data_IF_986042749116
#
_entry.id   IF_986042749116
#
_cell.length_a   1.000
_cell.length_b   1.000
_cell.length_c   1.000
_cell.angle_alpha   90.00
_cell.angle_beta   90.00
_cell.angle_gamma   90.00
#
_symmetry.space_group_name_H-M   'P 1'
#
loop_
_entity.id
_entity.type
_entity.pdbx_description
1 polymer ?
#
# COMPACT_ATOMS: atom_id res chain seq x y z
N UNK A 1 -17.39 14.92 -8.44
CA UNK A 1 -15.80 14.15 -8.08
C UNK A 1 -14.91 14.52 -8.97
N UNK A 2 -14.42 15.62 -9.43
CA UNK A 2 -13.25 15.58 -10.20
C UNK A 2 -12.34 16.60 -9.64
N UNK A 3 -12.24 17.45 -8.44
CA UNK A 3 -11.03 17.87 -8.07
C UNK A 3 -10.04 17.11 -7.69
N UNK A 4 -10.37 16.01 -7.45
CA UNK A 4 -9.29 15.02 -6.87
C UNK A 4 -8.19 14.20 -7.90
N UNK A 5 -8.63 14.22 -8.92
CA UNK A 5 -8.27 13.70 -9.80
C UNK A 5 -7.34 15.02 -10.72
N UNK A 6 -8.09 15.86 -10.46
CA UNK A 6 -6.63 17.03 -10.95
C UNK A 6 -5.78 17.33 -10.34
N UNK A 7 -5.78 17.18 -8.87
CA UNK A 7 -5.04 17.14 -7.27
C UNK A 7 -3.90 16.16 -8.01
N UNK A 8 -4.33 15.00 -8.06
CA UNK A 8 -3.22 13.71 -8.72
C UNK A 8 -2.75 14.39 -9.84
N UNK A 9 -3.34 14.52 -11.42
CA UNK A 9 -2.65 14.67 -12.48
C UNK A 9 -1.73 15.80 -12.25
N UNK A 10 -2.00 17.02 -10.98
CA UNK A 10 -0.80 17.72 -11.18
C UNK A 10 -0.09 17.56 -10.15
N UNK A 11 0.41 16.54 -9.29
CA UNK A 11 1.13 15.33 -8.42
C UNK A 11 2.09 15.01 -9.47
N UNK A 12 1.12 13.90 -10.77
CA UNK A 12 2.00 13.31 -11.26
C UNK A 12 2.66 13.93 -12.35
N UNK A 13 2.45 14.65 -12.84
CA UNK A 13 3.25 15.50 -13.82
C UNK A 13 4.16 16.55 -13.23
N UNK A 14 4.78 16.90 -11.76
CA UNK A 14 5.26 17.80 -10.77
C UNK A 14 6.38 16.14 -10.89
N UNK A 15 5.56 15.02 -10.56
CA UNK A 15 6.88 13.93 -10.42
C UNK A 15 7.67 13.91 -11.75
N UNK A 16 6.62 13.46 -13.22
CA UNK A 16 7.92 13.63 -14.16
C UNK A 16 8.54 14.64 -14.61
N UNK A 17 8.12 16.04 -14.37
CA UNK A 17 9.15 17.05 -14.63
C UNK A 17 10.03 17.13 -13.78
N UNK A 18 9.66 16.25 -12.49
CA UNK A 18 11.10 16.45 -11.27
C UNK A 18 11.81 15.51 -11.49
N UNK A 19 11.43 14.12 -12.12
CA UNK A 19 12.34 13.47 -12.45
C UNK A 19 12.97 12.89 -13.44
N UNK A 20 12.54 13.91 -14.44
CA UNK A 20 13.73 13.99 -15.61
C UNK A 20 14.38 14.82 -15.22
N UNK A 21 14.38 16.22 -14.62
CA UNK A 21 15.50 17.38 -14.37
C UNK A 21 16.29 16.16 -13.40
N UNK A 22 15.78 15.75 -12.06
CA UNK A 22 16.97 14.74 -11.47
C UNK A 22 18.00 13.69 -11.99
N UNK A 23 17.07 12.93 -13.24
CA UNK A 23 17.44 12.09 -13.79
C UNK A 23 18.75 12.57 -14.63
N UNK A 24 18.55 13.85 -15.39
CA UNK A 24 19.64 14.36 -16.18
C UNK A 24 21.22 14.96 -15.33
N UNK A 25 20.11 15.66 -14.41
CA UNK A 25 21.53 15.80 -13.33
C UNK A 25 22.32 15.25 -12.90
N UNK A 26 21.74 13.75 -12.43
CA UNK A 26 22.18 12.78 -12.08
C UNK A 26 23.18 12.24 -12.93
N UNK A 27 22.87 12.11 -14.77
CA UNK A 27 23.60 11.47 -15.25
C UNK A 27 24.87 12.40 -15.47
N UNK A 28 25.02 14.21 -15.42
CA UNK A 28 25.76 14.84 -15.62
C UNK A 28 26.55 15.13 -14.61
N UNK A 29 26.16 14.38 -13.32
CA UNK A 29 26.64 14.52 -11.98
C UNK A 29 28.05 13.18 -11.70
N UNK A 30 26.91 11.93 -12.39
CA UNK A 30 27.38 10.93 -12.12
C UNK A 30 28.66 10.16 -13.61
N UNK A 31 30.02 10.66 -13.74
CA UNK A 31 30.87 10.17 -14.63
C UNK A 31 31.15 9.25 -14.21
N UNK A 32 30.35 8.26 -15.05
CA UNK A 32 30.66 6.47 -15.12
C UNK A 32 30.65 6.16 -16.84
N UNK A 33 32.07 5.23 -16.90
CA UNK A 33 32.09 4.77 -18.50
C UNK A 33 31.45 3.96 -18.51
N UNK A 34 30.96 3.47 -19.94
CA UNK A 34 30.34 2.68 -19.78
C UNK A 34 30.60 1.22 -19.65
N UNK A 35 31.81 0.89 -19.28
CA UNK A 35 32.99 -0.54 -19.10
C UNK A 35 32.65 -0.37 -17.95
N UNK A 36 33.12 0.22 -16.80
CA UNK A 36 32.98 0.33 -15.26
C UNK A 36 31.08 -0.12 -15.29
N UNK A 37 29.74 0.56 -15.64
CA UNK A 37 28.93 0.26 -15.33
C UNK A 37 28.41 -0.67 -16.15
N UNK A 38 29.01 -1.40 -17.66
CA UNK A 38 28.25 -2.87 -17.53
C UNK A 38 28.72 -3.95 -16.56
N UNK A 39 30.37 -3.60 -15.63
CA UNK A 39 30.77 -4.54 -15.03
C UNK A 39 30.11 -4.35 -13.17
N UNK A 40 29.69 -3.30 -13.21
CA UNK A 40 28.58 -2.73 -12.08
C UNK A 40 27.52 -3.51 -12.63
N UNK A 41 26.71 -3.09 -13.52
CA UNK A 41 25.28 -3.88 -13.69
C UNK A 41 25.74 -5.27 -13.51
N UNK A 42 26.60 -6.04 -13.95
CA UNK A 42 26.67 -7.49 -14.06
C UNK A 42 26.71 -7.83 -12.61
N UNK A 43 27.73 -7.17 -11.23
CA UNK A 43 27.72 -8.02 -10.53
C UNK A 43 26.74 -7.42 -9.43
N UNK A 44 26.25 -6.36 -9.20
CA UNK A 44 25.35 -5.43 -8.76
C UNK A 44 24.05 -6.22 -9.05
N UNK A 45 23.84 -6.34 -10.45
CA UNK A 45 22.63 -6.82 -10.64
C UNK A 45 22.21 -7.78 -10.13
N UNK A 46 23.16 -8.79 -9.97
CA UNK A 46 22.69 -10.17 -9.57
C UNK A 46 22.38 -10.38 -7.93
N UNK A 47 23.30 -9.37 -7.28
CA UNK A 47 22.95 -9.59 -5.87
C UNK A 47 21.95 -8.52 -5.59
N UNK A 48 21.40 -7.29 -6.39
CA UNK A 48 20.18 -6.65 -6.28
C UNK A 48 19.05 -7.56 -7.15
N UNK A 49 18.96 -8.66 -7.40
CA UNK A 49 17.59 -10.00 -7.45
C UNK A 49 17.81 -10.34 -6.49
N UNK A 50 18.69 -10.69 -5.93
CA UNK A 50 18.18 -11.73 -4.99
C UNK A 50 18.07 -10.52 -3.42
N UNK A 51 18.54 -9.24 -3.33
CA UNK A 51 17.84 -8.73 -2.32
C UNK A 51 16.32 -8.30 -2.96
N UNK A 52 16.15 -7.95 -3.82
CA UNK A 52 14.39 -7.88 -3.99
C UNK A 52 13.82 -8.58 -3.95
N UNK A 53 13.97 -10.24 -4.12
CA UNK A 53 13.68 -11.27 -4.52
C UNK A 53 13.11 -11.61 -2.58
N UNK A 54 14.21 -10.94 -1.81
CA UNK A 54 14.16 -11.13 -0.02
C UNK A 54 12.80 -9.97 0.39
N UNK A 55 13.39 -8.98 -0.50
CA UNK A 55 12.75 -8.11 0.55
C UNK A 55 11.09 -7.88 -0.30
N UNK A 56 10.81 -8.61 -1.30
CA UNK A 56 9.31 -8.78 -1.79
C UNK A 56 9.01 -9.86 -0.94
N UNK A 57 9.58 -10.89 -0.62
CA UNK A 57 9.26 -12.02 0.10
C UNK A 57 8.72 -11.47 1.54
N UNK A 58 9.74 -10.75 2.34
CA UNK A 58 9.34 -10.21 3.56
C UNK A 58 8.44 -8.98 3.47
N UNK A 59 7.99 -8.13 2.51
CA UNK A 59 7.04 -7.32 2.25
C UNK A 59 5.66 -8.12 1.74
N UNK A 60 5.60 -9.12 1.29
CA UNK A 60 4.21 -10.00 1.37
C UNK A 60 4.24 -11.07 2.67
N UNK A 61 5.09 -11.52 3.46
CA UNK A 61 4.99 -11.83 4.84
C UNK A 61 4.08 -10.45 5.77
N UNK A 62 5.00 -9.72 5.88
CA UNK A 62 4.40 -8.26 6.44
C UNK A 62 2.76 -8.15 5.94
N UNK A 63 2.53 -7.75 4.96
CA UNK A 63 1.08 -7.46 4.17
C UNK A 63 0.10 -8.74 4.73
N UNK A 64 0.34 -9.86 4.17
CA UNK A 64 -0.16 -11.20 5.17
C UNK A 64 -0.46 -11.22 6.32
N UNK A 65 0.42 -10.57 7.64
CA UNK A 65 0.05 -10.40 8.96
C UNK A 65 -0.71 -8.98 8.82
N UNK A 66 -0.47 -8.28 8.06
CA UNK A 66 -1.74 -6.90 8.03
C UNK A 66 -2.60 -7.28 7.80
N UNK A 67 -2.89 -8.16 7.01
CA UNK A 67 -4.51 -8.20 6.29
C UNK A 67 -5.36 -9.38 7.58
N UNK A 68 -4.42 -10.42 7.92
CA UNK A 68 -5.01 -10.86 9.01
C UNK A 68 -5.20 -10.67 10.46
N UNK A 69 -4.34 -9.33 10.92
CA UNK A 69 -4.72 -8.47 11.78
C UNK A 69 -6.04 -7.19 11.79
N UNK A 70 -5.61 -7.36 10.49
CA UNK A 70 -7.21 -6.47 10.53
C UNK A 70 -8.53 -7.16 10.05
N UNK A 71 -8.48 -8.42 9.41
CA UNK A 71 -9.16 -9.41 9.51
C UNK A 71 -10.31 -9.57 11.05
N UNK A 72 -9.55 -9.81 11.76
CA UNK A 72 -9.47 -10.11 13.41
C UNK A 72 -9.80 -9.08 13.83
N UNK A 73 -9.90 -7.89 13.65
CA UNK A 73 -9.94 -6.74 14.29
C UNK A 73 -11.13 -6.06 13.73
N UNK A 74 -11.81 -6.25 12.51
CA UNK A 74 -13.13 -6.45 11.90
C UNK A 74 -14.11 -7.15 12.15
N UNK A 75 -14.03 -8.84 12.39
CA UNK A 75 -14.86 -9.24 12.64
C UNK A 75 -15.10 -9.41 14.12
N UNK A 76 -14.26 -8.47 15.47
CA UNK A 76 -14.20 -8.50 16.34
C UNK A 76 -15.31 -7.14 16.25
N UNK A 77 -15.06 -6.16 15.66
CA UNK A 77 -15.91 -5.19 15.37
C UNK A 77 -17.26 -5.47 15.07
N UNK A 78 -17.57 -6.18 14.01
CA UNK A 78 -18.81 -6.79 13.70
C UNK A 78 -19.53 -7.33 14.92
N UNK A 79 -18.65 -8.21 15.16
CA UNK A 79 -19.66 -9.19 16.69
C UNK A 79 -19.83 -8.18 17.98
N UNK A 80 -19.44 -7.39 18.16
CA UNK A 80 -19.55 -6.61 19.20
C UNK A 80 -20.82 -5.95 18.34
N UNK A 81 -20.92 -5.35 17.02
CA UNK A 81 -21.91 -4.46 16.72
C UNK A 81 -23.59 -5.06 16.74
N UNK A 82 -22.78 -6.83 16.36
CA UNK A 82 -24.40 -7.35 16.31
C UNK A 82 -24.60 -7.92 17.66
N UNK A 83 -23.76 -8.05 18.68
CA UNK A 83 -24.31 -8.19 20.11
C UNK A 83 -24.77 -6.87 20.54
N UNK A 84 -24.46 -5.62 20.25
CA UNK A 84 -24.96 -4.44 20.75
C UNK A 84 -26.03 -4.39 20.44
N UNK A 85 -26.85 -4.25 18.86
CA UNK A 85 -27.95 -4.61 18.08
C UNK A 85 -28.68 -5.78 18.57
N UNK A 86 -28.28 -6.71 18.68
CA UNK A 86 -29.60 -7.97 19.29
C UNK A 86 -29.81 -7.70 20.97
N UNK A 87 -29.31 -6.82 21.52
CA UNK A 87 -29.15 -6.54 23.41
C UNK A 87 -30.77 -5.33 22.43
N UNK A 88 -30.42 -4.91 21.75
CA UNK A 88 -31.47 -3.52 21.76
C UNK A 88 -32.96 -4.04 20.83
N UNK A 89 -32.75 -5.34 20.04
CA UNK A 89 -33.81 -5.95 20.02
C UNK A 89 -34.68 -7.00 20.53
N UNK A 90 -34.37 -7.05 22.01
CA UNK A 90 -35.70 -7.87 22.63
C UNK A 90 -36.57 -7.04 23.01
N UNK A 91 -36.68 -5.48 23.34
CA UNK A 91 -38.19 -4.44 23.57
C UNK A 91 -38.95 -4.33 22.52
N UNK A 92 -38.67 -5.26 21.41
CA UNK A 92 -39.83 -4.49 20.04
C UNK A 92 -40.55 -5.55 19.84
N UNK A 93 -40.34 -7.16 20.35
CA UNK A 93 -41.66 -8.23 19.66
C UNK A 93 -42.77 -8.05 21.48
N UNK A 94 -43.09 -7.36 22.44
CA UNK A 94 -43.72 -7.09 23.56
C UNK A 94 -45.33 -6.15 22.81
N UNK A 95 -45.02 -5.92 22.13
CA UNK A 95 -45.66 -4.61 21.92
C UNK A 95 -47.12 -5.10 20.69
N UNK A 96 -47.56 -6.05 20.31
CA UNK A 96 -48.59 -6.48 19.62
C UNK A 96 -49.11 -7.42 19.71
N UNK A 97 -49.60 -8.02 20.73
CA UNK A 97 -50.70 -8.99 21.66
C UNK A 97 -51.99 -8.06 22.03
N UNK A 98 -53.08 -7.90 22.00
CA UNK A 98 -54.00 -7.76 23.18
C UNK A 98 -54.44 -5.89 22.98
N UNK A 99 -55.92 -6.26 22.35
CA UNK A 99 -57.05 -5.71 22.32
C UNK A 99 -56.64 -3.71 21.85
#
# INVERSE_FOLDING_TARGET
>A
MSERDSDLGAFLAGVLVGGLVGATAALLLAPQSGEETRTMIRERGIELKSRLEQAAADAKDRAEDVIQEGKQRVDSAVDAARRAARRRRPDAESGTVVE
#
